data_IF_762025961373
#
_entry.id   IF_762025961373
#
_cell.length_a   1.000
_cell.length_b   1.000
_cell.length_c   1.000
_cell.angle_alpha   90.00
_cell.angle_beta   90.00
_cell.angle_gamma   90.00
#
_symmetry.space_group_name_H-M   'P 1'
#
loop_
_entity.id
_entity.type
_entity.pdbx_description
1 polymer ?
#
# COMPACT_ATOMS: atom_id res chain seq x y z
N UNK A 1 -1.26 -22.62 28.14
CA UNK A 1 -0.36 -21.46 28.16
C UNK A 1 -0.14 -20.91 26.65
N UNK A 2 -0.33 -20.39 25.99
CA UNK A 2 -0.28 -19.97 24.74
C UNK A 2 1.54 -19.63 24.29
N UNK A 3 1.33 -19.63 23.30
CA UNK A 3 2.72 -19.66 22.89
C UNK A 3 3.06 -17.92 22.21
N UNK A 4 4.32 -17.36 22.84
CA UNK A 4 4.51 -16.03 22.21
C UNK A 4 5.81 -16.14 21.45
N UNK A 5 5.53 -15.44 19.94
CA UNK A 5 6.50 -15.77 19.48
C UNK A 5 8.07 -14.50 20.11
N UNK A 6 9.07 -15.01 19.51
CA UNK A 6 10.50 -14.43 20.24
C UNK A 6 10.40 -13.21 19.75
N UNK A 7 9.25 -12.66 18.30
CA UNK A 7 9.51 -11.04 17.91
C UNK A 7 8.80 -10.43 18.74
N UNK A 8 7.91 -10.76 19.50
CA UNK A 8 6.67 -10.35 20.37
C UNK A 8 7.07 -9.90 21.49
N UNK A 9 8.01 -10.89 21.81
CA UNK A 9 8.47 -10.72 23.25
C UNK A 9 9.81 -9.45 22.94
N UNK A 10 10.62 -9.61 22.21
CA UNK A 10 11.54 -8.56 21.83
C UNK A 10 11.07 -7.43 22.06
N UNK A 11 9.94 -7.08 21.07
CA UNK A 11 9.00 -5.76 20.67
C UNK A 11 8.16 -5.25 21.85
N UNK A 12 8.17 -6.08 23.00
CA UNK A 12 7.56 -5.96 24.29
C UNK A 12 8.71 -5.46 25.22
N UNK A 13 10.18 -5.82 25.43
CA UNK A 13 11.09 -5.78 26.34
C UNK A 13 11.24 -4.26 25.51
N UNK A 14 11.57 -3.83 24.16
CA UNK A 14 12.59 -2.58 23.52
C UNK A 14 11.52 -1.41 23.94
N UNK A 15 10.25 -1.83 24.00
CA UNK A 15 8.88 -0.90 24.33
C UNK A 15 9.03 -0.71 25.51
N UNK A 16 9.44 -1.40 26.51
CA UNK A 16 9.47 -0.84 28.01
C UNK A 16 10.73 -0.49 28.45
N UNK A 17 11.99 -0.62 27.68
CA UNK A 17 13.27 -0.09 27.83
C UNK A 17 13.26 1.41 27.16
N UNK A 18 12.89 1.62 26.23
CA UNK A 18 13.06 2.48 25.49
C UNK A 18 11.59 3.61 25.21
N UNK A 19 11.04 4.00 26.48
CA UNK A 19 9.57 4.80 26.62
C UNK A 19 9.80 5.89 25.12
N UNK A 20 11.08 6.66 24.82
CA UNK A 20 11.04 7.88 24.11
C UNK A 20 10.79 7.50 22.32
N UNK A 21 10.91 6.25 22.13
CA UNK A 21 10.21 5.66 20.79
C UNK A 21 9.25 5.96 20.90
N UNK A 22 8.35 6.01 21.64
CA UNK A 22 6.62 6.66 21.35
C UNK A 22 6.82 8.03 20.40
N UNK A 23 7.08 8.92 21.53
CA UNK A 23 7.01 10.14 20.99
C UNK A 23 8.29 10.27 19.53
N UNK A 24 9.03 9.28 19.12
CA UNK A 24 9.83 9.84 17.92
C UNK A 24 8.80 8.88 17.02
N UNK A 25 8.62 8.12 17.54
CA UNK A 25 7.03 7.06 16.25
C UNK A 25 6.17 8.59 15.99
N UNK A 26 5.41 9.05 17.10
CA UNK A 26 4.72 10.12 16.77
C UNK A 26 5.02 11.46 15.39
N UNK A 27 6.42 12.15 15.63
CA UNK A 27 7.25 12.96 15.06
C UNK A 27 7.47 12.03 13.99
N UNK A 28 8.11 11.06 14.11
CA UNK A 28 8.53 11.15 12.14
C UNK A 28 6.84 10.58 11.58
N UNK A 29 6.29 9.92 11.98
CA UNK A 29 4.64 9.67 11.43
C UNK A 29 3.91 10.72 10.81
N UNK A 30 3.96 11.87 12.01
CA UNK A 30 3.21 13.52 11.71
C UNK A 30 4.15 14.38 10.12
N UNK A 31 5.25 13.72 10.21
CA UNK A 31 6.44 14.32 9.21
C UNK A 31 6.24 13.72 7.66
N UNK A 32 6.01 12.66 7.28
CA UNK A 32 6.02 12.20 6.27
C UNK A 32 4.49 11.33 5.83
N UNK A 33 3.52 10.97 7.04
CA UNK A 33 2.59 9.90 7.25
C UNK A 33 1.65 10.92 6.89
N UNK A 34 1.34 11.56 8.27
CA UNK A 34 -0.35 12.44 8.45
C UNK A 34 0.26 13.47 7.88
N UNK A 35 0.05 13.34 5.91
CA UNK A 35 -0.39 14.44 5.90
C UNK A 35 -2.09 14.79 5.57
N UNK A 36 -2.23 16.29 5.45
CA UNK A 36 -3.23 16.82 5.49
C UNK A 36 -3.51 16.75 3.76
N UNK A 37 -4.71 16.31 3.75
CA UNK A 37 -5.37 16.22 2.36
C UNK A 37 -6.62 17.41 2.45
N UNK A 38 -5.96 17.85 0.98
CA UNK A 38 -7.28 18.36 0.20
C UNK A 38 -8.44 18.04 -0.03
N UNK A 39 -9.93 18.46 0.73
CA UNK A 39 -10.85 17.76 -0.01
C UNK A 39 -11.48 18.16 -1.43
N UNK A 40 -11.06 19.49 -1.38
CA UNK A 40 -11.46 19.70 -2.54
C UNK A 40 -10.53 19.59 -3.95
N UNK A 41 -9.51 19.35 -3.84
CA UNK A 41 -8.52 18.70 -5.08
C UNK A 41 -8.79 17.22 -4.94
N UNK A 42 -9.17 16.24 -3.71
CA UNK A 42 -9.21 15.15 -4.15
C UNK A 42 -10.92 14.58 -5.19
N UNK A 43 -11.88 15.59 -4.65
CA UNK A 43 -12.73 15.73 -5.56
C UNK A 43 -12.81 16.02 -7.37
N UNK A 44 -12.01 16.98 -7.34
CA UNK A 44 -11.42 16.82 -8.80
C UNK A 44 -10.83 16.03 -9.13
N UNK A 45 -9.94 15.56 -8.50
CA UNK A 45 -9.10 14.06 -9.06
C UNK A 45 -10.65 12.88 -9.13
N UNK A 46 -10.93 12.84 -8.29
CA UNK A 46 -12.37 11.47 -8.35
C UNK A 46 -12.96 11.58 -9.96
N UNK A 47 -13.67 13.29 -10.05
CA UNK A 47 -13.79 13.72 -10.91
C UNK A 47 -13.81 13.46 -12.39
N UNK A 48 -12.23 14.08 -12.26
CA UNK A 48 -10.79 13.35 -13.41
C UNK A 48 -10.96 11.70 -13.98
N UNK A 49 -11.14 10.79 -12.90
CA UNK A 49 -10.61 9.49 -12.90
C UNK A 49 -10.90 8.76 -13.97
N UNK A 50 -10.06 7.98 -15.20
CA UNK A 50 -9.84 7.34 -16.55
C UNK A 50 -10.23 6.04 -16.29
N UNK A 51 -11.30 5.48 -16.60
CA UNK A 51 -11.21 3.84 -16.63
C UNK A 51 -9.87 3.11 -16.96
N UNK A 52 -9.14 2.20 -16.01
CA UNK A 52 -7.88 1.84 -16.65
C UNK A 52 -8.43 0.26 -16.86
N UNK A 53 -7.08 -0.06 -18.14
CA UNK A 53 -7.64 -1.87 -17.79
C UNK A 53 -6.95 -2.94 -16.80
N UNK A 54 -7.30 -4.20 -16.70
CA UNK A 54 -6.62 -4.94 -16.26
C UNK A 54 -4.78 -4.69 -15.91
N UNK A 55 -4.49 -4.54 -17.06
CA UNK A 55 -2.91 -4.98 -17.61
C UNK A 55 -2.91 -3.34 -18.06
N UNK A 56 -2.46 -1.80 -17.60
CA UNK A 56 -2.20 -0.77 -18.31
C UNK A 56 -1.16 -0.68 -19.30
N UNK A 57 0.28 -1.99 -18.88
CA UNK A 57 0.82 -1.79 -19.89
C UNK A 57 1.14 -2.84 -20.85
N UNK A 58 0.44 -3.51 -20.85
CA UNK A 58 -0.31 -4.71 -22.07
C UNK A 58 -0.70 -4.34 -22.96
N UNK A 59 -1.12 -4.72 -24.44
CA UNK A 59 -1.65 -4.63 -25.46
C UNK A 59 -2.82 -5.34 -24.69
N UNK A 60 -3.87 -4.53 -25.06
CA UNK A 60 -5.12 -5.21 -25.25
C UNK A 60 -5.57 -6.06 -26.07
N UNK A 61 -5.70 -7.17 -25.88
CA UNK A 61 -6.01 -8.27 -26.72
C UNK A 61 -6.72 -7.70 -27.78
N UNK A 62 -6.15 -8.28 -29.33
CA UNK A 62 -7.08 -7.29 -29.85
C UNK A 62 -8.05 -8.25 -30.21
N UNK A 63 -9.32 -8.36 -30.81
CA UNK A 63 -10.58 -8.64 -30.86
C UNK A 63 -10.53 -9.85 -31.86
N UNK A 64 -9.28 -9.83 -33.40
CA UNK A 64 -9.21 -10.63 -34.35
C UNK A 64 -7.67 -10.50 -34.71
N UNK A 65 -7.19 -11.14 -32.84
CA UNK A 65 -5.96 -12.37 -33.08
C UNK A 65 -6.51 -13.60 -33.84
N UNK A 66 -5.19 -14.16 -34.86
CA UNK A 66 -5.74 -15.33 -35.17
C UNK A 66 -5.21 -16.04 -34.20
N UNK A 67 -6.70 -17.50 -33.75
CA UNK A 67 -6.47 -18.20 -33.07
C UNK A 67 -5.49 -19.18 -33.43
N UNK A 68 -4.25 -19.05 -31.96
CA UNK A 68 -3.17 -19.80 -32.32
C UNK A 68 -2.80 -21.24 -33.46
N UNK A 69 -2.84 -21.34 -34.10
CA UNK A 69 -2.79 -23.02 -34.36
C UNK A 69 -1.89 -24.06 -33.37
N UNK A 70 -3.01 -24.97 -33.47
CA UNK A 70 -3.49 -26.06 -32.42
C UNK A 70 -1.87 -26.79 -32.98
N UNK A 71 -0.89 -26.70 -33.26
CA UNK A 71 0.20 -27.84 -33.23
C UNK A 71 1.72 -28.00 -32.38
N UNK A 72 1.95 -28.67 -31.80
CA UNK A 72 2.67 -29.46 -31.12
C UNK A 72 3.20 -29.33 -29.81
#
# INVERSE_FOLDING_TARGET
MGYESEATRFLRELHASHPELRELRSRNRATWWDRPQDAGLQRERDAARVPQGAYVYFPKPSRNAPQGDDRS
#
